data_IF_780471838475
#
_entry.id   IF_780471838475
#
_cell.length_a   1.000
_cell.length_b   1.000
_cell.length_c   1.000
_cell.angle_alpha   90.00
_cell.angle_beta   90.00
_cell.angle_gamma   90.00
#
_symmetry.space_group_name_H-M   'P 1'
#
loop_
_entity.id
_entity.type
_entity.pdbx_description
1 polymer ?
#
# COMPACT_ATOMS: atom_id res chain seq x y z
N UNK A 1 -3.82 -0.89 -0.83
CA UNK A 1 -2.89 -1.89 -1.36
C UNK A 1 -3.24 -3.15 -0.81
N UNK A 2 -2.73 -3.43 0.74
CA UNK A 2 -2.94 -4.55 1.06
C UNK A 2 -4.72 -5.12 1.07
N UNK A 3 -5.21 -4.36 0.92
CA UNK A 3 -6.96 -5.08 0.84
C UNK A 3 -7.52 -5.49 -0.29
N UNK A 4 -6.51 -5.26 -1.16
CA UNK A 4 -6.66 -6.38 -2.92
C UNK A 4 -6.26 -7.68 -2.38
N UNK A 5 -5.10 -7.93 -1.55
CA UNK A 5 -4.27 -9.41 -1.68
C UNK A 5 -5.20 -10.13 -0.10
N UNK A 6 -5.97 -9.15 0.42
CA UNK A 6 -6.28 -9.75 1.92
C UNK A 6 -8.13 -10.38 1.13
N UNK A 7 -8.46 -10.21 0.12
CA UNK A 7 -10.05 -9.93 -0.42
C UNK A 7 -10.06 -11.37 -1.67
N UNK A 8 -9.19 -11.24 -2.23
CA UNK A 8 -9.15 -12.04 -3.28
C UNK A 8 -8.57 -13.95 -2.97
N UNK A 9 -9.08 -14.88 -3.54
CA UNK A 9 -8.52 -16.14 -3.12
C UNK A 9 -7.11 -16.51 -3.08
N UNK A 10 -6.49 -17.10 -2.25
CA UNK A 10 -5.03 -17.98 -2.25
C UNK A 10 -4.61 -18.32 -3.50
N UNK A 11 -3.34 -17.58 -4.27
CA UNK A 11 -2.81 -18.55 -4.83
C UNK A 11 -1.53 -19.58 -4.55
N UNK A 12 -1.17 -20.08 -5.29
CA UNK A 12 0.02 -20.88 -4.58
C UNK A 12 1.36 -20.18 -4.49
N UNK A 13 1.83 -19.18 -4.74
CA UNK A 13 3.20 -18.28 -4.07
C UNK A 13 1.75 -17.14 -4.74
N UNK A 14 2.22 -16.22 -3.47
CA UNK A 14 2.05 -14.66 -3.38
C UNK A 14 3.32 -14.04 -2.68
N UNK A 15 3.41 -12.90 -3.03
CA UNK A 15 4.14 -12.02 -2.89
C UNK A 15 3.52 -10.47 -2.84
N UNK A 16 4.10 -9.23 -1.52
CA UNK A 16 3.57 -8.39 -1.49
C UNK A 16 4.51 -7.36 -1.28
N UNK A 17 5.28 -6.68 -2.25
CA UNK A 17 6.15 -5.93 -2.20
C UNK A 17 5.80 -4.01 -2.13
N UNK A 18 5.90 -3.39 -1.02
CA UNK A 18 6.22 -1.81 -1.19
C UNK A 18 7.68 -0.94 -0.73
N UNK A 19 7.53 0.09 -1.40
CA UNK A 19 9.12 0.87 -1.14
C UNK A 19 9.08 1.41 0.87
N UNK A 20 8.08 1.24 1.15
CA UNK A 20 7.97 1.67 2.71
C UNK A 20 7.88 0.66 3.44
N UNK A 21 9.25 0.93 4.29
CA UNK A 21 9.79 -0.19 4.85
C UNK A 21 9.03 0.08 6.83
N UNK A 22 7.83 1.00 6.81
CA UNK A 22 6.82 1.04 7.61
C UNK A 22 5.29 0.04 7.20
N UNK A 23 5.15 -0.14 6.41
CA UNK A 23 4.39 -0.54 5.76
C UNK A 23 4.23 -1.94 5.46
N UNK A 24 5.66 -2.36 5.46
CA UNK A 24 6.53 -4.12 5.25
C UNK A 24 6.52 -4.25 6.68
N UNK A 25 6.91 -3.34 7.59
CA UNK A 25 7.48 -3.67 8.81
C UNK A 25 5.73 -3.96 9.71
N UNK A 26 4.46 -3.34 9.21
CA UNK A 26 3.68 -3.66 9.96
C UNK A 26 2.64 -4.71 9.37
N UNK A 27 2.78 -5.58 8.18
CA UNK A 27 2.74 -6.96 7.46
C UNK A 27 2.95 -7.90 8.57
N UNK A 28 4.39 -7.62 8.11
CA UNK A 28 4.87 -8.41 8.99
C UNK A 28 4.72 -8.84 10.41
N UNK A 29 4.45 -7.79 10.93
CA UNK A 29 4.18 -7.94 12.68
C UNK A 29 2.96 -8.58 12.61
N UNK A 30 1.97 -8.09 11.93
CA UNK A 30 0.49 -9.05 12.15
C UNK A 30 0.75 -9.90 11.28
N UNK A 31 1.58 -10.84 10.23
CA UNK A 31 1.84 -12.26 10.05
C UNK A 31 2.01 -12.79 10.82
N UNK A 32 3.26 -12.11 12.12
CA UNK A 32 3.75 -13.05 12.70
C UNK A 32 3.27 -13.12 14.07
N UNK A 33 2.67 -11.75 14.36
CA UNK A 33 2.68 -12.10 16.16
C UNK A 33 1.45 -10.80 16.64
N UNK A 34 0.18 -11.46 15.67
CA UNK A 34 -0.95 -10.98 15.66
C UNK A 34 -1.53 -10.63 16.99
N UNK A 35 -1.12 -11.62 18.13
CA UNK A 35 -1.73 -11.30 19.30
C UNK A 35 -0.99 -10.13 20.46
N UNK A 36 0.18 -10.17 20.03
CA UNK A 36 0.94 -9.12 20.43
C UNK A 36 0.81 -7.52 20.07
N UNK A 37 0.44 -7.70 19.13
CA UNK A 37 -0.13 -5.89 18.07
C UNK A 37 -1.11 -6.09 18.69
N UNK A 38 -2.38 -6.93 18.74
CA UNK A 38 -3.76 -6.33 19.20
C UNK A 38 -3.51 -5.99 20.54
N UNK A 39 -2.93 -6.92 21.91
CA UNK A 39 -2.85 -6.31 22.87
C UNK A 39 -2.28 -5.30 22.59
N UNK A 40 -1.04 -4.54 22.17
CA UNK A 40 -0.54 -3.23 22.36
C UNK A 40 -1.08 -2.10 21.86
N UNK A 41 -1.74 -2.45 20.66
CA UNK A 41 -2.72 -1.30 19.91
C UNK A 41 -4.09 -1.21 20.90
N UNK A 42 -4.21 -2.19 21.57
CA UNK A 42 -5.69 -2.10 22.77
C UNK A 42 -5.20 -1.16 23.48
N UNK A 43 -3.73 -1.31 24.21
CA UNK A 43 -3.48 -0.11 25.19
C UNK A 43 -2.70 0.84 24.86
N UNK A 44 -2.96 1.55 23.45
CA UNK A 44 -1.72 2.15 22.78
C UNK A 44 -2.71 3.84 22.96
N UNK A 45 -1.94 4.77 23.59
CA UNK A 45 -2.38 6.22 23.55
C UNK A 45 -2.36 6.81 22.35
N UNK A 46 -3.54 6.49 21.43
CA UNK A 46 -3.92 7.59 20.69
C UNK A 46 -3.96 9.10 20.95
N UNK A 47 -2.74 9.61 20.98
CA UNK A 47 -2.68 11.07 21.33
C UNK A 47 -1.87 11.93 20.16
N UNK A 48 -1.55 13.00 20.23
CA UNK A 48 -1.47 14.20 19.02
C UNK A 48 0.43 13.84 19.72
N UNK A 49 0.80 13.74 20.66
CA UNK A 49 1.78 13.22 20.98
C UNK A 49 2.62 12.15 20.36
N UNK A 50 1.69 11.03 21.04
CA UNK A 50 1.89 9.93 19.92
C UNK A 50 2.11 9.55 18.78
N UNK A 51 1.48 10.45 18.29
CA UNK A 51 1.35 10.41 16.29
C UNK A 51 2.28 11.20 15.91
N UNK A 52 3.18 12.36 16.26
CA UNK A 52 4.38 13.19 16.43
C UNK A 52 5.43 11.88 16.72
N UNK A 53 5.57 11.50 17.76
CA UNK A 53 6.36 9.82 18.15
C UNK A 53 6.60 9.30 16.97
N UNK A 54 5.35 8.75 16.62
CA UNK A 54 5.42 7.87 15.33
C UNK A 54 5.93 8.04 14.50
N UNK A 55 5.22 9.43 13.56
CA UNK A 55 6.03 10.08 12.87
C UNK A 55 7.26 10.50 12.68
N UNK A 56 8.07 10.55 13.61
CA UNK A 56 9.54 10.49 13.83
C UNK A 56 10.22 9.26 14.08
N UNK A 57 9.61 8.09 14.31
CA UNK A 57 9.69 6.89 14.07
C UNK A 57 9.92 6.44 12.62
N UNK A 58 8.92 6.69 12.10
CA UNK A 58 9.01 6.39 10.22
C UNK A 58 9.89 7.49 9.44
N UNK A 59 10.26 8.65 9.99
CA UNK A 59 11.05 9.48 9.12
C UNK A 59 12.76 8.54 9.55
N UNK A 60 12.98 8.32 10.58
CA UNK A 60 14.25 7.61 10.64
C UNK A 60 14.42 6.39 10.39
N UNK A 61 13.59 5.57 9.84
CA UNK A 61 13.70 4.26 9.04
C UNK A 61 13.65 3.44 10.19
N UNK A 62 13.69 2.16 9.34
CA UNK A 62 14.04 0.63 10.12
C UNK A 62 15.51 0.58 10.68
N UNK A 63 16.03 1.40 10.42
CA UNK A 63 17.62 1.25 11.06
C UNK A 63 17.95 1.59 12.18
N UNK A 64 17.16 2.51 12.54
CA UNK A 64 16.73 3.39 13.53
C UNK A 64 16.13 2.64 15.32
N UNK A 65 15.12 1.93 14.02
CA UNK A 65 14.13 1.19 15.35
C UNK A 65 14.16 -0.44 15.00
N UNK A 66 13.81 -1.13 15.78
CA UNK A 66 13.52 -2.74 15.14
C UNK A 66 11.96 -3.08 14.54
N UNK A 67 12.58 -3.41 14.35
CA UNK A 67 10.91 -4.25 12.74
C UNK A 67 9.31 -3.90 13.85
N UNK A 68 9.70 -4.14 14.84
CA UNK A 68 8.54 -3.89 16.05
C UNK A 68 7.98 -2.40 16.24
N UNK A 69 8.90 -2.07 16.73
CA UNK A 69 8.76 -0.36 16.82
C UNK A 69 7.78 0.59 16.14
N UNK A 70 9.11 -0.22 14.88
CA UNK A 70 8.51 0.89 13.49
C UNK A 70 6.96 -0.06 12.79
N UNK A 71 6.82 -0.92 12.91
CA UNK A 71 5.70 -1.54 12.85
C UNK A 71 4.09 -1.33 13.31
N UNK A 72 4.68 -0.75 14.56
CA UNK A 72 3.53 -0.71 15.79
C UNK A 72 3.53 0.86 15.45
N UNK A 73 4.29 1.79 14.90
CA UNK A 73 4.31 3.30 14.98
C UNK A 73 3.65 3.17 13.31
N UNK A 74 3.90 2.35 12.32
CA UNK A 74 3.13 2.78 11.33
C UNK A 74 1.33 2.46 11.33
N UNK A 75 1.28 1.37 11.85
CA UNK A 75 -0.53 1.23 12.56
C UNK A 75 -1.21 2.47 12.98
N UNK A 76 -0.18 2.55 14.40
CA UNK A 76 -1.01 3.86 15.21
C UNK A 76 -0.67 4.94 14.27
N UNK A 77 -0.11 5.69 13.87
CA UNK A 77 0.28 6.72 12.95
C UNK A 77 -0.78 6.61 11.99
N UNK A 78 -1.16 5.61 10.89
CA UNK A 78 -1.89 5.55 10.09
C UNK A 78 -3.45 5.91 10.29
N UNK A 79 -3.15 5.15 11.70
CA UNK A 79 -5.32 5.01 12.64
C UNK A 79 -5.30 6.52 12.45
N UNK A 80 -4.11 7.12 13.28
CA UNK A 80 -4.64 8.81 13.97
C UNK A 80 -4.12 9.84 13.13
N UNK A 81 -4.02 9.25 11.76
CA UNK A 81 -4.07 10.54 10.73
C UNK A 81 -5.04 11.07 9.57
N UNK A 82 -5.07 11.56 9.64
CA UNK A 82 -6.05 12.56 8.63
C UNK A 82 -5.87 12.23 7.38
N UNK A 83 -6.67 11.42 6.61
CA UNK A 83 -6.22 10.75 5.49
C UNK A 83 -7.03 11.96 3.99
N UNK A 84 -6.06 12.24 3.21
CA UNK A 84 -6.32 12.78 2.14
C UNK A 84 -5.88 12.35 1.13
N UNK A 85 -6.60 11.94 0.20
CA UNK A 85 -6.16 11.49 -1.31
C UNK A 85 -5.58 10.48 -1.17
N UNK A 86 -5.06 9.30 0.04
CA UNK A 86 -4.52 8.17 -0.07
C UNK A 86 -2.83 8.84 0.65
N UNK A 87 -3.07 9.67 0.95
CA UNK A 87 -2.13 10.03 2.17
C UNK A 87 -2.08 10.88 3.20
N UNK A 88 -1.15 10.62 3.98
CA UNK A 88 -1.60 10.93 5.60
C UNK A 88 -1.00 12.72 5.33
N UNK A 89 -2.33 13.70 5.81
CA UNK A 89 -1.66 15.11 5.85
C UNK A 89 -2.63 15.25 7.59
N UNK A 90 -1.54 14.85 7.96
CA UNK A 90 -1.14 15.59 10.19
C UNK A 90 -2.22 14.77 10.62
N UNK A 91 -2.12 14.93 11.97
CA UNK A 91 -2.84 14.27 12.96
C UNK A 91 -4.59 14.75 12.89
N UNK A 92 -5.57 13.30 13.19
CA UNK A 92 -6.79 13.78 13.37
C UNK A 92 -7.34 13.54 14.89
N UNK A 93 -7.67 14.26 15.66
CA UNK A 93 -8.78 14.10 16.83
C UNK A 93 -9.45 12.96 16.53
N UNK A 94 -10.25 13.17 15.86
CA UNK A 94 -11.76 12.15 15.70
C UNK A 94 -11.23 10.36 14.89
N UNK A 95 -10.36 10.34 14.42
CA UNK A 95 -9.47 9.37 13.71
C UNK A 95 -8.83 8.85 15.44
N UNK A 96 -8.13 9.29 16.03
CA UNK A 96 -7.21 8.86 17.27
C UNK A 96 -8.25 8.27 18.48
N UNK A 97 -9.83 9.15 18.26
CA UNK A 97 -10.42 8.82 19.45
C UNK A 97 -11.48 7.32 18.74
N UNK A 98 -11.25 7.14 17.40
CA UNK A 98 -12.15 6.16 16.19
C UNK A 98 -11.14 5.25 16.94
N UNK A 99 -10.06 5.26 16.50
CA UNK A 99 -9.09 3.93 16.93
C UNK A 99 -9.01 3.76 18.13
N UNK A 100 -8.85 4.43 19.32
CA UNK A 100 -9.11 3.96 20.68
C UNK A 100 -10.17 3.13 20.69
N UNK A 101 -11.21 2.97 20.25
CA UNK A 101 -12.18 2.22 20.44
C UNK A 101 -12.38 1.47 19.33
N UNK A 102 -11.35 1.15 19.05
CA UNK A 102 -11.58 0.76 17.65
C UNK A 102 -11.47 -1.14 18.12
N UNK A 103 -11.99 -2.15 17.77
CA UNK A 103 -11.58 -4.02 18.23
C UNK A 103 -10.26 -3.77 16.90
N UNK A 104 -9.26 -3.96 17.61
CA UNK A 104 -8.10 -4.44 16.57
C UNK A 104 -8.12 -6.15 16.78
N UNK A 105 -8.90 -7.11 17.13
CA UNK A 105 -8.92 -8.62 16.42
C UNK A 105 -9.27 -8.91 15.19
N UNK A 106 -9.88 -8.40 14.74
CA UNK A 106 -9.51 -8.49 13.11
C UNK A 106 -8.49 -8.49 12.40
N UNK A 107 -7.37 -7.85 13.20
CA UNK A 107 -5.82 -8.46 12.91
C UNK A 107 -5.72 -9.59 12.83
N UNK A 108 -6.42 -10.85 13.73
CA UNK A 108 -5.94 -12.18 13.62
C UNK A 108 -6.58 -12.55 12.12
N UNK A 109 -7.32 -12.62 11.64
CA UNK A 109 -7.80 -12.80 10.26
C UNK A 109 -7.12 -12.20 9.15
N UNK A 110 -6.46 -10.97 9.28
CA UNK A 110 -5.46 -10.79 8.25
C UNK A 110 -4.33 -11.27 8.95
N UNK A 111 -3.90 -11.94 9.39
CA UNK A 111 -2.85 -12.82 9.94
C UNK A 111 -2.27 -13.92 9.22
N UNK A 112 -4.31 -14.82 9.28
CA UNK A 112 -4.22 -16.21 8.88
C UNK A 112 -3.84 -15.73 7.23
N UNK A 113 -4.41 -14.35 6.84
CA UNK A 113 -4.47 -14.43 5.33
C UNK A 113 -3.04 -14.30 4.75
N UNK A 114 -2.05 -13.52 5.76
CA UNK A 114 -1.16 -13.48 4.94
C UNK A 114 -0.02 -14.79 5.42
N UNK A 115 -0.67 -15.19 5.90
CA UNK A 115 0.37 -16.31 6.37
C UNK A 115 0.72 -17.63 4.60
N UNK A 116 2.23 -17.55 4.50
CA UNK A 116 2.43 -18.02 3.25
C UNK A 116 2.93 -16.45 2.62
N UNK A 117 2.65 -15.67 2.65
CA UNK A 117 3.26 -14.21 1.61
C UNK A 117 3.90 -14.03 2.12
N UNK A 118 5.07 -13.80 0.98
CA UNK A 118 6.59 -13.46 1.01
C UNK A 118 6.33 -11.60 1.09
N UNK A 119 6.53 -11.66 2.03
CA UNK A 119 6.38 -9.65 2.27
C UNK A 119 7.89 -9.35 2.34
N UNK A 120 7.74 -7.70 1.30
CA UNK A 120 9.57 -7.36 0.34
C UNK A 120 9.03 -6.18 0.53
N UNK A 121 10.55 -5.20 1.30
CA UNK A 121 10.78 -4.12 1.09
C UNK A 121 11.44 -3.93 -0.30
N UNK A 122 11.12 -3.25 -0.93
CA UNK A 122 11.77 -3.59 -2.45
C UNK A 122 11.35 -2.44 -3.55
N UNK A 123 12.13 -1.97 -4.26
CA UNK A 123 11.50 -1.08 -5.65
C UNK A 123 11.06 -2.21 -6.70
N UNK A 124 9.88 -1.31 -6.99
CA UNK A 124 9.10 -2.39 -7.97
C UNK A 124 10.05 -3.01 -9.21
N UNK A 125 10.99 -2.39 -9.67
CA UNK A 125 12.41 -2.92 -10.43
C UNK A 125 12.77 -3.73 -10.12
N UNK A 126 13.01 -4.19 -8.83
CA UNK A 126 13.06 -5.84 -8.15
C UNK A 126 11.89 -6.78 -8.22
N UNK A 127 10.44 -6.56 -7.73
CA UNK A 127 9.64 -6.75 -7.83
C UNK A 127 9.24 -7.61 -8.88
N UNK A 128 9.48 -6.82 -10.38
CA UNK A 128 9.26 -7.31 -11.56
C UNK A 128 10.58 -7.92 -12.52
N UNK A 129 11.29 -8.60 -11.77
CA UNK A 129 12.56 -8.97 -12.24
C UNK A 129 12.39 -9.91 -12.98
N UNK A 130 11.74 -11.08 -12.64
CA UNK A 130 11.85 -12.46 -13.05
C UNK A 130 10.18 -12.83 -13.60
N UNK A 131 9.45 -12.08 -14.36
CA UNK A 131 8.24 -12.51 -14.90
C UNK A 131 8.54 -13.67 -15.62
N UNK A 132 7.33 -14.59 -15.22
CA UNK A 132 6.94 -15.71 -16.10
C UNK A 132 5.41 -15.67 -16.80
N UNK A 133 4.95 -16.52 -17.64
CA UNK A 133 3.49 -16.38 -18.39
C UNK A 133 2.40 -16.76 -17.15
N UNK A 134 2.93 -17.03 -16.34
CA UNK A 134 2.02 -17.73 -15.90
C UNK A 134 1.28 -16.86 -14.45
N UNK A 135 3.04 -15.89 -13.80
CA UNK A 135 2.44 -14.94 -13.07
C UNK A 135 1.53 -13.96 -12.82
N UNK A 136 0.73 -13.42 -12.03
CA UNK A 136 -0.07 -12.05 -12.58
C UNK A 136 0.37 -11.19 -11.60
N UNK A 137 0.78 -10.13 -11.85
CA UNK A 137 1.06 -9.24 -11.08
C UNK A 137 -0.03 -8.19 -11.07
N UNK A 138 -0.30 -7.52 -9.96
CA UNK A 138 -1.16 -6.57 -9.75
C UNK A 138 -0.64 -5.10 -9.24
N UNK A 139 -0.16 -3.85 -9.86
CA UNK A 139 0.44 -2.74 -10.11
C UNK A 139 -0.64 -1.31 -9.36
N UNK A 140 -0.56 -1.18 -8.57
CA UNK A 140 -1.13 0.18 -7.70
C UNK A 140 0.24 1.15 -7.20
N UNK A 141 0.56 1.99 -8.46
CA UNK A 141 2.13 3.21 -8.26
C UNK A 141 1.53 4.30 -7.59
N UNK A 142 1.96 5.02 -7.21
CA UNK A 142 1.35 6.22 -6.37
C UNK A 142 0.73 7.11 -8.05
N UNK A 143 -0.18 7.40 -7.83
CA UNK A 143 -0.57 7.76 -9.00
C UNK A 143 0.02 8.91 -9.48
N UNK A 144 -0.15 9.06 -10.77
CA UNK A 144 0.71 10.43 -11.73
C UNK A 144 -0.28 11.56 -11.40
N UNK A 145 -1.45 11.54 -11.16
CA UNK A 145 -2.29 12.79 -10.51
C UNK A 145 -2.81 12.98 -9.23
N UNK A 146 -1.86 13.75 -8.45
CA UNK A 146 -1.83 13.71 -6.49
C UNK A 146 -1.17 12.80 -5.95
N UNK A 147 -0.13 11.74 -6.70
CA UNK A 147 0.72 10.83 -6.26
C UNK A 147 1.74 11.72 -5.51
N UNK A 148 2.15 13.17 -5.78
CA UNK A 148 2.97 14.37 -5.11
C UNK A 148 3.13 13.99 -3.46
N UNK A 149 2.07 13.64 -2.99
CA UNK A 149 1.32 13.55 -1.14
C UNK A 149 2.36 11.87 -0.79
N UNK A 150 2.77 11.22 -1.72
CA UNK A 150 3.07 9.93 -1.21
C UNK A 150 4.38 10.04 -0.30
N UNK A 151 4.23 9.35 0.82
CA UNK A 151 5.94 8.82 1.37
C UNK A 151 6.71 8.59 0.69
N UNK A 152 6.23 7.75 -0.67
CA UNK A 152 7.29 7.55 -1.41
C UNK A 152 6.79 7.37 -3.00
N UNK A 153 6.76 8.91 -3.45
CA UNK A 153 6.43 8.99 -5.02
C UNK A 153 6.58 8.74 -5.95
N UNK A 154 6.00 8.89 -7.09
CA UNK A 154 6.84 8.06 -8.54
C UNK A 154 6.43 9.51 -9.10
N UNK A 155 7.62 9.90 -9.98
CA UNK A 155 7.76 11.08 -10.39
C UNK A 155 7.34 10.19 -12.43
N UNK A 156 6.73 11.49 -13.51
CA UNK A 156 6.26 11.33 -14.45
C UNK A 156 7.13 10.31 -15.15
N UNK A 157 8.65 9.98 -15.37
CA UNK A 157 10.08 9.41 -15.70
C UNK A 157 9.91 8.21 -15.18
N UNK A 158 9.55 7.93 -13.73
CA UNK A 158 9.02 6.27 -12.97
C UNK A 158 8.10 5.61 -13.59
N UNK A 159 7.14 6.43 -13.74
CA UNK A 159 6.00 5.85 -14.69
C UNK A 159 6.23 5.59 -15.87
N UNK A 160 6.78 6.68 -16.63
CA UNK A 160 7.20 6.02 -18.08
C UNK A 160 8.31 4.99 -17.97
N UNK A 161 9.12 4.69 -17.32
CA UNK A 161 9.77 3.33 -16.86
C UNK A 161 9.14 1.87 -16.54
N UNK A 162 7.89 2.34 -15.62
CA UNK A 162 7.44 1.11 -15.36
C UNK A 162 6.54 0.63 -16.72
N UNK A 163 5.86 1.69 -17.46
CA UNK A 163 5.36 1.39 -18.66
C UNK A 163 5.88 1.02 -19.73
N UNK A 164 7.31 1.39 -19.69
CA UNK A 164 8.12 0.32 -20.72
C UNK A 164 8.53 -0.45 -20.45
N UNK A 165 8.65 -0.91 -19.09
CA UNK A 165 9.02 -2.38 -18.65
C UNK A 165 7.80 -3.17 -18.68
N UNK A 166 6.52 -2.96 -18.62
CA UNK A 166 5.37 -3.97 -18.57
C UNK A 166 4.71 -3.95 -19.91
N UNK A 167 5.18 -2.96 -20.88
CA UNK A 167 4.34 -2.84 -22.14
C UNK A 167 5.55 -3.50 -23.38
N UNK A 168 6.57 -3.72 -23.09
CA UNK A 168 8.01 -4.13 -23.89
C UNK A 168 8.00 -5.92 -23.67
N UNK A 169 8.66 -6.28 -23.96
CA UNK A 169 8.98 -7.92 -23.27
C UNK A 169 8.54 -8.25 -22.72
N UNK A 170 7.70 -8.55 -21.70
CA UNK A 170 7.05 -8.80 -20.34
C UNK A 170 6.18 -9.63 -20.80
N UNK A 171 6.22 -10.82 -19.81
CA UNK A 171 5.86 -12.11 -20.04
C UNK A 171 4.83 -12.34 -19.35
N UNK A 172 4.75 -11.76 -17.93
CA UNK A 172 3.42 -11.82 -17.17
C UNK A 172 1.85 -10.75 -17.42
N UNK A 173 1.35 -11.61 -16.84
CA UNK A 173 -0.38 -10.99 -16.54
C UNK A 173 -0.40 -9.71 -15.95
N UNK A 174 -0.59 -8.38 -16.39
CA UNK A 174 -0.78 -7.65 -15.55
C UNK A 174 -2.07 -7.07 -15.39
N UNK A 175 -2.50 -6.17 -14.01
CA UNK A 175 -3.50 -5.34 -14.31
C UNK A 175 -2.82 -3.83 -13.41
N UNK A 176 -2.94 -3.08 -13.55
CA UNK A 176 -2.37 -2.05 -13.71
C UNK A 176 -3.67 -0.70 -13.23
N UNK A 177 -3.78 -0.10 -11.96
CA UNK A 177 -4.61 1.25 -11.22
C UNK A 177 -4.04 2.07 -11.26
N UNK A 178 -4.86 3.27 -11.89
CA UNK A 178 -4.20 4.65 -12.09
C UNK A 178 -5.40 5.72 -12.44
N UNK A 179 -4.96 6.53 -12.27
CA UNK A 179 -5.55 7.74 -13.12
C UNK A 179 -5.66 7.97 -15.02
N UNK A 180 -6.31 7.86 -15.80
CA UNK A 180 -6.49 8.25 -17.02
C UNK A 180 -5.52 9.44 -17.25
N UNK A 181 -4.78 9.39 -17.85
CA UNK A 181 -3.72 10.30 -18.16
C UNK A 181 -3.16 9.97 -20.00
N UNK A 182 -2.49 11.31 -20.51
CA UNK A 182 -2.22 10.85 -22.09
C UNK A 182 -0.69 10.02 -22.61
N UNK A 183 0.02 10.05 -20.92
CA UNK A 183 1.14 8.94 -20.98
C UNK A 183 0.89 7.48 -21.14
N UNK A 184 -1.03 7.45 -20.19
CA UNK A 184 -0.71 6.06 -20.17
C UNK A 184 -2.09 5.20 -20.76
N UNK A 185 -2.57 6.28 -21.87
CA UNK A 185 -2.80 6.01 -23.50
C UNK A 185 -1.90 5.56 -23.97
N UNK A 186 -1.14 6.07 -23.91
CA UNK A 186 0.02 6.18 -25.51
C UNK A 186 0.73 4.97 -24.89
N UNK A 187 0.80 4.71 -23.56
CA UNK A 187 1.55 3.09 -23.54
C UNK A 187 0.67 1.77 -23.31
N UNK A 188 -0.37 2.36 -23.41
CA UNK A 188 -1.44 1.48 -22.56
C UNK A 188 -2.60 0.86 -24.03
N UNK A 189 -2.22 1.39 -25.01
CA UNK A 189 -2.89 1.39 -26.08
C UNK A 189 -3.11 -0.65 -26.78
N UNK A 190 -4.33 -0.73 -26.43
CA UNK A 190 -4.82 -1.90 -26.77
C UNK A 190 -4.34 -2.91 -25.61
N UNK A 191 -4.53 -2.83 -24.25
CA UNK A 191 -5.19 -3.25 -23.06
C UNK A 191 -6.51 -3.21 -22.65
N UNK A 192 -6.94 -4.05 -22.37
CA UNK A 192 -8.10 -3.89 -21.58
C UNK A 192 -8.70 -3.05 -20.81
N UNK A 193 -9.54 -1.96 -20.92
CA UNK A 193 -9.51 -0.94 -19.75
C UNK A 193 -10.68 -1.03 -19.46
N UNK A 194 -11.11 -0.99 -17.63
CA UNK A 194 -12.34 -1.04 -17.03
C UNK A 194 -12.17 0.52 -16.38
N UNK A 195 -13.01 1.08 -16.79
CA UNK A 195 -13.08 2.47 -15.93
C UNK A 195 -14.44 2.22 -14.47
N UNK A 196 -13.93 2.75 -12.98
CA UNK A 196 -14.80 2.58 -11.90
C UNK A 196 -14.91 4.23 -11.57
N UNK A 197 -16.21 4.01 -11.30
CA UNK A 197 -16.49 5.96 -10.86
C UNK A 197 -16.12 5.61 -9.27
N UNK A 198 -15.31 6.64 -9.03
CA UNK A 198 -14.82 7.02 -7.45
C UNK A 198 -15.12 8.21 -7.03
N UNK A 199 -15.03 8.21 -5.90
CA UNK A 199 -14.98 9.96 -5.37
C UNK A 199 -13.78 10.10 -4.38
N UNK A 200 -13.16 10.92 -4.54
CA UNK A 200 -11.97 11.63 -3.37
C UNK A 200 -12.19 11.73 -2.58
N UNK A 201 -11.43 11.88 -1.42
CA UNK A 201 -12.08 12.40 -0.11
C UNK A 201 -12.82 14.07 0.40
N UNK A 202 -13.04 14.84 -1.12
CA UNK A 202 -13.80 16.00 -1.07
C UNK A 202 -14.88 15.74 -1.71
N UNK A 203 -15.67 14.47 -2.26
CA UNK A 203 -16.44 13.86 -2.69
C UNK A 203 -16.70 14.45 -4.55
N UNK A 204 -15.19 14.87 -4.99
CA UNK A 204 -15.48 14.97 -6.16
C UNK A 204 -15.43 13.60 -6.76
N UNK A 205 -16.21 13.72 -7.77
CA UNK A 205 -16.19 12.46 -8.92
C UNK A 205 -14.85 11.99 -9.45
N UNK A 206 -14.25 11.29 -9.39
CA UNK A 206 -12.91 10.82 -10.40
C UNK A 206 -13.55 9.22 -10.84
N UNK A 207 -12.56 8.97 -11.80
CA UNK A 207 -13.03 8.03 -12.42
C UNK A 207 -11.31 7.48 -12.37
N UNK A 208 -11.29 5.62 -11.85
CA UNK A 208 -10.10 5.27 -11.68
C UNK A 208 -10.24 4.20 -12.51
N UNK A 209 -9.07 3.71 -13.34
CA UNK A 209 -8.52 3.13 -14.69
C UNK A 209 -8.13 2.01 -13.95
N UNK A 210 -8.23 0.75 -14.66
CA UNK A 210 -7.77 -0.63 -14.47
C UNK A 210 -7.54 -1.47 -15.90
N UNK A 211 -6.22 -0.97 -16.29
CA UNK A 211 -5.37 -1.45 -17.37
C UNK A 211 -5.30 -3.43 -17.43
N UNK A 212 -5.76 -3.63 -18.37
CA UNK A 212 -5.04 -5.23 -18.18
C UNK A 212 -4.08 -5.81 -19.67
N UNK A 213 -3.34 -6.29 -19.37
CA UNK A 213 -3.09 -7.08 -21.00
C UNK A 213 -3.01 -8.21 -21.23
N UNK A 214 -4.15 -9.13 -20.80
CA UNK A 214 -4.77 -10.20 -21.02
C UNK A 214 -6.32 -10.29 -20.71
#
# INVERSE_FOLDING_TARGET
FASVELFKPRSFRESLSDLNPGTIAALKLIQRYPATIVERLSRFEFSKMQFMTCSIALGNGASALGIEALGISAIAYSAMANQRGGSVSGYSPQQAARAKKRNWSYLHGVSERLQGVELRCCPWQEALKDPTPVTFYYLDPPYLQGGEHYQCPMNESGHRELLERITGKFVGKVALSGYDSDLYQQYLKGWRRVEINAQDNKRRARVECLWMNY
#
